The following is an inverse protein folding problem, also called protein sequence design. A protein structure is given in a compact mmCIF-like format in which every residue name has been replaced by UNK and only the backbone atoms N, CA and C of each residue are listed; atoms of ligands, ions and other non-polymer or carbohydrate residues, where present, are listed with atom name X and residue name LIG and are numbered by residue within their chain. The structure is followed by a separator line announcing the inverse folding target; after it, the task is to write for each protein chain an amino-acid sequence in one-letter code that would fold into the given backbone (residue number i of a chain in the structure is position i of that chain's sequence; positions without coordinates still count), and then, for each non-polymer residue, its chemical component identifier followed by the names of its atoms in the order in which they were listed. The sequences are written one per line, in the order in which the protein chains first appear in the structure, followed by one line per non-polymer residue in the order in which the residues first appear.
data_IF_465516887776
#
_entry.id   IF_465516887776
#
_cell.length_a   1.000
_cell.length_b   1.000
_cell.length_c   1.000
_cell.angle_alpha   90.00
_cell.angle_beta   90.00
_cell.angle_gamma   90.00
#
_symmetry.space_group_name_H-M   'P 1'
#
loop_
_entity.id
_entity.type
_entity.pdbx_description
1 polymer ?
#
# COMPACT_ATOMS: atom_id res chain seq x y z
N UNK A 1 -10.93 12.66 -23.74
CA UNK A 1 -11.55 11.44 -22.95
C UNK A 1 -11.50 11.94 -21.30
N UNK A 2 -12.74 12.08 -20.85
CA UNK A 2 -12.16 12.07 -19.52
C UNK A 2 -12.58 11.12 -18.80
N UNK A 3 -11.47 11.15 -17.70
CA UNK A 3 -11.12 9.79 -16.99
C UNK A 3 -11.40 9.65 -15.75
N UNK A 4 -12.72 8.99 -15.21
CA UNK A 4 -13.34 9.04 -13.92
C UNK A 4 -12.36 8.14 -13.10
N UNK A 5 -12.05 8.68 -12.13
CA UNK A 5 -11.11 8.04 -11.05
C UNK A 5 -11.64 8.28 -9.72
N UNK A 6 -11.92 6.86 -9.40
CA UNK A 6 -12.06 6.13 -7.90
C UNK A 6 -10.45 6.64 -7.02
N UNK A 7 -10.47 7.33 -5.98
CA UNK A 7 -9.37 7.14 -5.32
C UNK A 7 -10.03 6.42 -3.77
N UNK A 8 -8.85 4.99 -3.33
CA UNK A 8 -9.04 4.50 -2.43
C UNK A 8 -8.30 4.47 -1.35
N UNK A 9 -8.43 4.99 -0.81
CA UNK A 9 -7.07 5.70 0.44
C UNK A 9 -7.71 5.91 2.44
N UNK A 10 -7.48 5.44 3.27
CA UNK A 10 -7.78 5.66 4.37
C UNK A 10 -7.47 7.07 5.26
N UNK A 11 -6.05 7.50 4.64
CA UNK A 11 -5.42 8.80 5.37
C UNK A 11 -6.45 10.42 4.14
N UNK A 12 -6.93 10.87 5.30
CA UNK A 12 -7.83 11.70 4.38
C UNK A 12 -7.11 13.20 4.10
N UNK A 13 -5.91 13.04 4.28
CA UNK A 13 -4.85 13.89 4.30
C UNK A 13 -4.50 13.50 2.57
N UNK A 14 -3.72 12.66 2.52
CA UNK A 14 -4.14 11.85 0.72
C UNK A 14 -5.00 12.27 0.05
N UNK A 15 -6.37 11.41 0.81
CA UNK A 15 -7.54 11.92 -0.29
C UNK A 15 -7.87 13.52 -0.96
N UNK A 16 -7.23 14.46 0.00
CA UNK A 16 -7.55 15.91 0.19
C UNK A 16 -6.68 16.61 -0.85
N UNK A 17 -5.41 15.93 -1.13
CA UNK A 17 -4.53 15.94 -1.58
C UNK A 17 -4.36 15.58 -2.67
N UNK A 18 -4.80 14.39 -3.20
CA UNK A 18 -5.58 13.85 -4.68
C UNK A 18 -6.15 14.54 -4.85
N UNK A 19 -7.76 15.06 -4.40
CA UNK A 19 -9.13 15.62 -4.92
C UNK A 19 -8.35 16.84 -5.35
N UNK A 20 -7.32 17.62 -4.62
CA UNK A 20 -6.99 18.93 -4.83
C UNK A 20 -6.34 18.84 -6.31
N UNK A 21 -5.38 17.75 -6.51
CA UNK A 21 -4.54 17.77 -7.77
C UNK A 21 -5.68 17.28 -8.86
N UNK A 22 -5.84 16.31 -8.64
CA UNK A 22 -7.17 15.66 -10.09
C UNK A 22 -7.90 16.65 -10.41
N UNK A 23 -8.98 17.61 -9.55
CA UNK A 23 -9.67 18.30 -10.02
C UNK A 23 -9.01 19.81 -10.56
N UNK A 24 -7.46 19.99 -10.47
CA UNK A 24 -6.83 20.90 -11.45
C UNK A 24 -6.40 19.91 -12.61
N UNK A 25 -6.26 19.07 -13.28
CA UNK A 25 -5.74 18.37 -13.75
C UNK A 25 -7.15 18.23 -15.16
N UNK A 26 -6.50 18.81 -16.58
CA UNK A 26 -7.72 18.83 -17.24
C UNK A 26 -7.87 17.09 -17.96
N UNK A 27 -8.90 16.78 -18.22
CA UNK A 27 -9.05 15.18 -18.64
C UNK A 27 -8.93 14.21 -17.42
N UNK A 28 -9.40 14.81 -16.47
CA UNK A 28 -8.91 13.75 -15.27
C UNK A 28 -10.80 14.99 -14.46
N UNK A 29 -11.10 13.66 -14.05
CA UNK A 29 -12.31 13.95 -12.79
C UNK A 29 -12.51 13.05 -12.08
N UNK A 30 -12.59 13.38 -10.41
CA UNK A 30 -12.95 12.08 -9.05
C UNK A 30 -14.13 11.86 -9.90
N UNK A 31 -14.48 10.33 -9.56
CA UNK A 31 -15.62 9.23 -9.76
C UNK A 31 -16.30 9.52 -8.18
N UNK A 32 -15.28 9.53 -7.05
CA UNK A 32 -15.65 9.17 -5.46
C UNK A 32 -14.42 9.16 -4.89
N UNK A 33 -14.30 9.32 -3.41
CA UNK A 33 -13.51 9.04 -2.56
C UNK A 33 -13.81 7.82 -1.45
N UNK A 34 -13.44 6.78 -1.41
CA UNK A 34 -13.77 5.76 -0.54
C UNK A 34 -12.44 5.87 0.32
N UNK A 35 -12.80 5.41 2.09
CA UNK A 35 -11.55 5.75 3.06
C UNK A 35 -11.59 3.90 2.89
N UNK A 36 -12.21 2.61 2.76
CA UNK A 36 -11.96 1.09 3.00
C UNK A 36 -12.44 0.58 1.69
N UNK A 37 -11.83 -0.39 1.56
CA UNK A 37 -12.28 -1.48 0.61
C UNK A 37 -13.94 -1.46 0.36
N UNK A 38 -14.47 -1.80 1.46
CA UNK A 38 -16.01 -1.89 1.27
C UNK A 38 -16.54 -1.19 0.51
N UNK A 39 -16.59 0.52 0.92
CA UNK A 39 -17.16 1.57 0.54
C UNK A 39 -16.34 1.61 -0.90
N UNK A 40 -15.17 1.11 -1.56
CA UNK A 40 -14.57 1.33 -2.78
C UNK A 40 -15.16 0.17 -3.67
N UNK A 41 -15.81 -0.91 -2.94
CA UNK A 41 -16.55 -1.78 -4.14
C UNK A 41 -18.25 -1.26 -4.10
N UNK A 42 -18.64 -0.06 -3.35
CA UNK A 42 -20.03 0.01 -3.31
C UNK A 42 -20.51 0.88 -4.33
N UNK A 43 -19.05 2.05 -4.32
CA UNK A 43 -18.96 3.04 -4.93
C UNK A 43 -18.61 2.27 -5.94
N UNK A 44 -17.94 1.88 -6.55
CA UNK A 44 -17.28 0.87 -8.21
C UNK A 44 -18.75 0.51 -9.07
N UNK A 45 -19.74 -0.37 -7.84
CA UNK A 45 -21.11 -0.81 -8.51
C UNK A 45 -21.71 0.23 -8.43
N UNK A 46 -21.76 1.63 -8.32
CA UNK A 46 -23.03 2.38 -8.54
C UNK A 46 -22.30 3.94 -9.07
N UNK A 47 -21.12 3.75 -9.81
CA UNK A 47 -20.41 5.00 -10.57
C UNK A 47 -19.60 4.22 -11.93
N UNK A 48 -19.43 5.42 -12.87
CA UNK A 48 -18.98 5.07 -14.14
C UNK A 48 -17.35 5.52 -12.95
N UNK A 49 -16.61 3.89 -13.70
CA UNK A 49 -15.42 4.37 -12.99
C UNK A 49 -14.43 3.84 -13.93
N UNK A 50 -13.24 4.81 -14.61
CA UNK A 50 -12.40 4.67 -15.57
C UNK A 50 -10.94 3.82 -14.93
N UNK A 51 -10.96 4.49 -13.40
CA UNK A 51 -9.56 3.77 -12.87
C UNK A 51 -9.80 3.73 -11.87
N UNK A 52 -9.34 3.22 -11.05
CA UNK A 52 -9.17 3.21 -9.40
C UNK A 52 -7.67 3.35 -8.85
N UNK A 53 -7.30 4.22 -8.14
CA UNK A 53 -6.48 4.91 -7.57
C UNK A 53 -6.38 3.95 -5.89
N UNK A 54 -5.77 2.74 -5.58
CA UNK A 54 -6.12 1.60 -4.61
C UNK A 54 -4.53 2.12 -3.73
N UNK A 55 -5.13 2.01 -2.27
CA UNK A 55 -3.73 2.05 -1.52
C UNK A 55 -3.95 0.76 -0.93
N UNK A 56 -2.99 0.22 -1.00
CA UNK A 56 -2.81 -1.29 -0.54
C UNK A 56 -3.33 -1.36 1.11
N UNK A 57 -3.10 -0.64 2.12
CA UNK A 57 -3.36 -0.56 3.63
C UNK A 57 -4.82 -0.02 3.71
N UNK A 58 -5.88 -0.86 3.83
CA UNK A 58 -7.30 -0.40 4.44
C UNK A 58 -7.62 -1.01 5.34
N UNK A 59 -8.74 -0.11 6.56
CA UNK A 59 -8.63 -0.75 7.52
C UNK A 59 -9.85 -1.66 8.26
N UNK A 60 -10.78 -1.93 7.01
CA UNK A 60 -11.17 -3.39 6.79
C UNK A 60 -11.04 -4.74 6.00
N UNK A 61 -10.71 -4.31 4.88
CA UNK A 61 -9.80 -5.10 3.57
C UNK A 61 -8.73 -4.73 3.21
N UNK A 62 -7.40 -5.40 2.81
CA UNK A 62 -6.76 -4.98 2.34
C UNK A 62 -6.69 -4.76 1.07
N UNK A 63 -6.39 -3.01 -0.27
CA UNK A 63 -5.98 -3.37 -1.03
C UNK A 63 -6.25 -4.15 -1.98
N UNK A 64 -5.17 -5.13 -2.00
CA UNK A 64 -5.32 -5.98 -3.13
C UNK A 64 -6.20 -7.41 -3.65
N UNK A 65 -7.21 -7.49 -2.08
CA UNK A 65 -8.39 -8.41 -2.17
C UNK A 65 -9.58 -7.57 -2.31
N UNK A 66 -9.27 -5.86 -1.94
CA UNK A 66 -10.44 -5.15 -2.94
C UNK A 66 -9.78 -5.10 -4.51
N UNK A 67 -9.36 -4.79 -4.96
CA UNK A 67 -8.36 -4.90 -6.14
C UNK A 67 -9.54 -6.35 -7.05
N UNK A 68 -8.95 -7.81 -6.44
CA UNK A 68 -9.35 -8.83 -6.69
C UNK A 68 -10.77 -9.20 -6.76
N UNK A 69 -11.67 -8.22 -5.89
CA UNK A 69 -13.25 -8.43 -6.10
C UNK A 69 -13.67 -6.96 -7.01
N UNK A 70 -12.99 -5.89 -7.15
CA UNK A 70 -13.44 -5.24 -8.52
C UNK A 70 -12.94 -5.82 -9.88
N UNK A 71 -11.93 -6.80 -10.14
CA UNK A 71 -11.39 -7.29 -10.81
C UNK A 71 -12.35 -8.29 -11.35
N UNK A 72 -12.76 -8.93 -10.80
CA UNK A 72 -13.85 -9.92 -10.82
C UNK A 72 -15.43 -9.47 -11.06
N UNK A 73 -15.85 -7.89 -10.73
CA UNK A 73 -16.83 -7.67 -10.87
C UNK A 73 -17.08 -6.96 -12.31
N UNK A 74 -15.78 -6.47 -12.94
CA UNK A 74 -15.32 -5.93 -14.28
C UNK A 74 -13.80 -6.51 -14.25
N UNK A 75 -13.99 -7.72 -15.41
CA UNK A 75 -12.49 -7.64 -15.96
C UNK A 75 -11.89 -6.88 -16.85
N UNK A 76 -12.10 -5.76 -17.14
CA UNK A 76 -11.52 -4.91 -17.98
C UNK A 76 -11.21 -3.86 -16.92
N UNK A 77 -11.91 -3.36 -15.61
CA UNK A 77 -11.41 -2.57 -14.70
C UNK A 77 -10.47 -2.06 -14.39
N UNK A 78 -9.73 -0.77 -14.32
CA UNK A 78 -7.91 -0.69 -14.24
C UNK A 78 -8.16 -0.29 -12.69
N UNK A 79 -7.45 -0.93 -11.76
CA UNK A 79 -6.75 -0.48 -10.86
C UNK A 79 -5.36 -0.72 -10.87
N UNK A 80 -4.50 0.60 -10.25
CA UNK A 80 -3.52 1.17 -9.97
C UNK A 80 -3.47 1.22 -8.64
N UNK A 81 -2.47 0.19 -8.24
CA UNK A 81 -2.17 0.26 -6.30
C UNK A 81 -1.22 1.79 -6.63
N UNK A 82 -1.31 2.27 -5.07
CA UNK A 82 -0.47 3.80 -5.09
C UNK A 82 -0.43 3.05 -3.44
N UNK A 83 0.60 3.25 -3.29
CA UNK A 83 0.91 2.64 -1.76
C UNK A 83 2.18 3.22 -1.26
N UNK A 84 2.18 3.89 0.11
CA UNK A 84 3.79 4.08 0.46
C UNK A 84 4.94 3.03 0.83
N UNK A 85 4.11 1.99 0.77
CA UNK A 85 5.42 0.69 0.73
C UNK A 85 4.87 -0.63 -0.21
N UNK A 86 5.75 -0.79 -0.91
CA UNK A 86 5.61 -2.33 -1.83
C UNK A 86 6.86 -3.16 -1.56
N UNK A 87 6.29 -4.63 -1.61
CA UNK A 87 7.47 -5.52 -1.72
C UNK A 87 6.97 -6.79 -2.95
N UNK A 88 7.95 -7.97 -3.18
CA UNK A 88 7.53 -8.54 -4.21
C UNK A 88 6.65 -9.27 -3.81
N UNK A 89 6.22 -9.94 -2.60
CA UNK A 89 4.82 -10.30 -2.28
C UNK A 89 3.83 -10.03 -2.40
N UNK A 90 3.93 -8.39 -2.17
CA UNK A 90 2.53 -7.85 -2.59
C UNK A 90 2.58 -7.54 -3.92
N UNK A 91 3.32 -6.91 -4.71
CA UNK A 91 3.17 -6.58 -5.81
C UNK A 91 2.86 -7.95 -7.00
N UNK A 92 3.37 -9.19 -6.67
CA UNK A 92 3.01 -10.22 -7.35
C UNK A 92 1.64 -10.54 -7.23
N UNK A 93 0.87 -10.50 -5.86
CA UNK A 93 -0.46 -10.67 -5.41
C UNK A 93 -1.42 -10.04 -5.91
N UNK A 94 -0.90 -8.37 -6.24
CA UNK A 94 -1.40 -7.20 -6.87
C UNK A 94 -1.87 -7.55 -8.44
N UNK A 95 -0.64 -8.02 -8.99
CA UNK A 95 -0.46 -8.38 -10.34
C UNK A 95 -1.57 -9.47 -10.84
N UNK A 96 -1.44 -10.88 -9.60
CA UNK A 96 -2.19 -11.72 -9.51
C UNK A 96 -3.86 -11.55 -9.57
N UNK A 97 -3.79 -10.10 -8.83
CA UNK A 97 -6.13 -10.15 -8.80
C UNK A 97 -5.97 -8.90 -10.11
N UNK A 98 -5.51 -8.88 -11.05
CA UNK A 98 -5.67 -8.05 -12.35
C UNK A 98 -5.09 -6.33 -11.74
N UNK A 99 -4.35 -6.09 -11.16
CA UNK A 99 -3.93 -4.50 -10.98
C UNK A 99 -3.18 -4.35 -12.47
N UNK A 100 -3.31 -3.19 -12.86
CA UNK A 100 -2.87 -2.07 -14.00
C UNK A 100 -1.64 -1.81 -13.50
N UNK A 101 -0.91 -2.05 -12.61
CA UNK A 101 0.59 -1.44 -11.93
C UNK A 101 0.28 -1.20 -10.60
N UNK A 102 1.84 -0.93 -9.86
CA UNK A 102 2.26 -0.12 -8.84
C UNK A 102 3.14 0.93 -8.82
N UNK A 103 2.27 1.91 -8.08
CA UNK A 103 3.11 3.60 -8.09
C UNK A 103 3.40 3.20 -6.03
N UNK A 104 4.44 4.35 -5.30
CA UNK A 104 4.69 4.38 -4.36
C UNK A 104 4.30 6.25 -4.20
N UNK A 105 3.94 6.26 -3.25
CA UNK A 105 3.14 7.87 -2.71
C UNK A 105 4.00 9.12 -2.58
N UNK A 106 5.42 8.20 -2.69
CA UNK A 106 6.44 9.67 -3.38
C UNK A 106 6.79 10.23 -4.50
N UNK A 107 6.38 9.56 -5.55
CA UNK A 107 5.91 9.72 -6.89
C UNK A 107 5.68 11.39 -6.90
N UNK A 108 6.57 11.83 -7.92
CA UNK A 108 5.62 13.64 -8.20
C UNK A 108 4.93 13.54 -8.64
N UNK A 109 3.53 14.79 -8.57
CA UNK A 109 2.63 14.95 -9.11
C UNK A 109 2.21 14.81 -11.13
N UNK A 110 3.55 14.76 -11.99
CA UNK A 110 3.08 14.94 -12.51
C UNK A 110 3.22 13.71 -13.43
N UNK A 111 4.06 12.62 -12.40
CA UNK A 111 4.61 11.50 -13.04
C UNK A 111 3.18 10.34 -12.81
N UNK A 112 2.33 10.99 -11.36
CA UNK A 112 0.83 10.28 -11.17
C UNK A 112 -0.09 10.78 -11.99
N UNK A 113 -0.55 11.95 -12.62
CA UNK A 113 -0.82 12.33 -13.77
C UNK A 113 -0.88 11.37 -14.84
N UNK A 114 0.59 11.11 -15.01
CA UNK A 114 0.67 10.64 -16.37
C UNK A 114 0.54 8.70 -16.61
N UNK A 115 0.88 8.51 -15.20
CA UNK A 115 0.27 6.95 -14.41
C UNK A 115 -1.17 6.74 -14.91
N UNK A 116 -2.19 7.87 -14.52
CA UNK A 116 -3.59 7.47 -14.30
C UNK A 116 -3.62 7.32 -15.79
N UNK A 117 -3.34 8.17 -16.97
CA UNK A 117 -3.64 8.47 -18.25
C UNK A 117 -2.81 7.03 -18.78
N UNK A 118 -1.83 6.89 -18.85
CA UNK A 118 -1.41 5.21 -19.12
C UNK A 118 -2.12 4.04 -18.57
N UNK A 119 -2.25 3.80 -17.58
CA UNK A 119 -3.15 2.52 -16.92
C UNK A 119 -4.59 2.88 -17.38
N UNK A 120 -5.18 3.99 -17.19
CA UNK A 120 -6.45 4.06 -18.06
C UNK A 120 -6.43 3.93 -19.63
N UNK A 121 -5.70 3.83 -20.25
CA UNK A 121 -5.40 3.19 -21.65
C UNK A 121 -5.32 1.93 -22.09
N UNK A 122 -4.94 1.25 -20.51
CA UNK A 122 -4.54 -0.34 -20.53
C UNK A 122 -3.73 -0.61 -20.36
N UNK A 123 -2.38 0.13 -20.18
CA UNK A 123 -0.97 -0.14 -20.06
C UNK A 123 -0.59 -0.29 -18.79
N UNK A 124 0.38 -1.19 -18.54
CA UNK A 124 1.13 -1.24 -16.67
C UNK A 124 1.84 -0.68 -16.87
N UNK A 125 1.84 -0.09 -15.51
CA UNK A 125 2.92 1.10 -14.92
C UNK A 125 3.29 0.69 -13.59
N UNK A 126 4.42 1.27 -13.43
CA UNK A 126 5.36 0.79 -12.62
C UNK A 126 6.35 2.10 -11.95
N UNK A 127 6.62 2.41 -11.43
CA UNK A 127 7.39 3.58 -10.48
C UNK A 127 8.95 2.62 -10.88
N UNK A 128 10.20 3.29 -11.25
CA UNK A 128 11.28 2.70 -11.05
C UNK A 128 11.70 1.44 -10.07
N UNK A 129 12.04 2.33 -8.89
CA UNK A 129 11.75 1.51 -7.71
C UNK A 129 11.06 0.78 -7.54
N UNK A 130 9.86 0.08 -7.88
CA UNK A 130 9.02 -0.91 -8.27
C UNK A 130 9.28 -1.91 -9.04
N UNK A 131 9.82 -1.54 -10.17
CA UNK A 131 10.71 -2.15 -11.44
C UNK A 131 11.97 -3.00 -11.01
N UNK A 132 12.62 -1.71 -10.64
CA UNK A 132 13.94 -2.85 -9.17
C UNK A 132 13.61 -4.05 -8.35
N UNK A 133 12.31 -3.71 -7.65
CA UNK A 133 11.91 -4.82 -6.84
C UNK A 133 11.62 -5.91 -7.47
N UNK A 134 11.22 -6.21 -8.70
CA UNK A 134 10.76 -7.36 -9.72
C UNK A 134 12.10 -8.07 -10.58
N UNK A 135 13.19 -6.72 -10.82
CA UNK A 135 14.12 -7.46 -11.56
C UNK A 135 15.18 -7.86 -10.05
N UNK A 136 14.98 -7.66 -9.16
CA UNK A 136 16.16 -8.13 -8.13
C UNK A 136 16.04 -9.57 -7.84
N UNK A 137 16.88 -10.41 -8.49
CA UNK A 137 16.32 -12.00 -8.71
C UNK A 137 17.04 -11.90 -7.34
N UNK A 138 17.39 -10.98 -6.39
CA UNK A 138 18.31 -11.48 -5.26
C UNK A 138 17.04 -12.02 -4.33
N UNK A 139 17.69 -13.51 -4.16
CA UNK A 139 16.98 -14.51 -3.27
C UNK A 139 16.37 -13.49 -1.91
N UNK A 140 15.09 -13.19 -1.25
CA UNK A 140 14.97 -12.77 -0.31
C UNK A 140 16.01 -12.65 0.78
N UNK A 141 16.96 -11.44 0.82
CA UNK A 141 18.18 -11.44 1.78
C UNK A 141 18.13 -12.30 2.72
N UNK A 142 18.44 -13.17 3.19
CA UNK A 142 18.50 -14.05 4.54
C UNK A 142 18.26 -13.14 5.36
N UNK A 143 17.08 -13.06 6.59
CA UNK A 143 16.32 -12.55 7.06
C UNK A 143 17.59 -11.65 8.44
N UNK A 144 17.82 -10.71 8.09
CA UNK A 144 19.20 -9.70 8.84
C UNK A 144 18.73 -10.05 10.43
N UNK A 145 18.67 -10.62 10.96
CA UNK A 145 18.10 -11.62 12.21
C UNK A 145 19.14 -10.70 13.26
N UNK A 146 20.60 -10.93 13.21
CA UNK A 146 21.85 -10.42 13.32
C UNK A 146 21.71 -8.79 13.98
N UNK A 147 21.04 -8.28 12.55
CA UNK A 147 21.46 -6.48 12.68
C UNK A 147 19.79 -6.11 13.44
N UNK A 148 19.46 -6.72 13.91
CA UNK A 148 18.33 -6.41 14.74
C UNK A 148 18.64 -5.50 15.74
N UNK A 149 18.59 -4.18 15.85
CA UNK A 149 18.93 -3.31 17.30
C UNK A 149 18.36 -4.12 18.33
N UNK A 150 18.96 -3.65 20.04
CA UNK A 150 17.65 -3.88 21.06
C UNK A 150 16.95 -3.28 20.78
N UNK A 151 16.86 -1.89 20.52
CA UNK A 151 15.71 -1.39 20.63
C UNK A 151 14.27 -1.79 19.31
N UNK A 152 14.71 -2.32 18.69
CA UNK A 152 13.89 -2.85 17.50
C UNK A 152 13.62 -4.53 18.16
N UNK A 153 14.10 -5.01 18.72
CA UNK A 153 13.77 -6.16 19.62
C UNK A 153 12.60 -6.16 20.44
N UNK A 154 12.98 -5.05 21.46
CA UNK A 154 12.08 -4.53 22.22
C UNK A 154 10.47 -4.17 21.84
N UNK A 155 10.70 -3.71 20.84
CA UNK A 155 9.59 -3.02 20.06
C UNK A 155 8.65 -3.95 19.34
N UNK A 156 9.17 -4.75 18.96
CA UNK A 156 9.10 -6.69 18.16
C UNK A 156 8.27 -7.42 19.27
N UNK A 157 8.99 -7.41 20.99
CA UNK A 157 8.40 -8.11 21.66
C UNK A 157 7.27 -7.47 22.25
N UNK A 158 7.21 -6.19 22.61
CA UNK A 158 5.79 -5.76 22.54
C UNK A 158 4.28 -5.81 21.88
N UNK A 159 4.80 -5.48 20.44
CA UNK A 159 4.30 -5.56 19.33
C UNK A 159 3.39 -7.11 19.16
N UNK A 160 4.09 -8.22 19.38
CA UNK A 160 3.79 -9.75 19.55
C UNK A 160 2.93 -9.51 20.82
N UNK A 161 2.84 -9.06 21.59
CA UNK A 161 1.70 -9.25 23.07
C UNK A 161 0.56 -8.16 22.20
N UNK A 162 0.22 -8.15 21.22
CA UNK A 162 -0.85 -7.42 20.80
C UNK A 162 -0.88 -6.05 20.78
N UNK A 163 0.00 -5.47 21.76
CA UNK A 163 0.00 -3.51 22.11
C UNK A 163 0.08 -2.64 20.74
N UNK A 164 -0.83 -2.11 20.85
CA UNK A 164 -0.83 -0.52 19.96
C UNK A 164 0.92 0.33 20.32
N UNK A 165 0.81 0.63 18.65
CA UNK A 165 1.81 1.73 18.90
C UNK A 165 2.11 2.73 19.85
N UNK A 166 1.05 3.23 20.32
CA UNK A 166 0.71 4.14 21.39
C UNK A 166 0.92 3.38 22.57
N UNK A 167 0.73 2.56 22.90
CA UNK A 167 0.76 1.55 24.17
C UNK A 167 2.65 1.01 24.41
N UNK A 168 3.08 0.70 23.25
CA UNK A 168 4.35 0.74 22.94
C UNK A 168 5.21 1.73 23.60
N UNK A 169 4.63 3.09 22.77
CA UNK A 169 5.36 4.34 22.76
C UNK A 169 5.27 4.69 24.30
N UNK A 170 4.05 4.82 24.83
CA UNK A 170 3.69 4.62 26.61
C UNK A 170 4.88 3.98 27.67
N UNK A 171 5.05 2.98 27.30
CA UNK A 171 5.55 1.81 27.91
C UNK A 171 7.20 2.68 27.56
N UNK A 172 7.95 2.43 26.34
CA UNK A 172 8.87 2.12 26.02
C UNK A 172 9.90 4.04 26.08
N UNK A 173 8.71 5.07 26.76
CA UNK A 173 8.48 6.72 26.59
C UNK A 173 9.59 6.93 25.90
N UNK A 174 8.42 7.03 24.11
CA UNK A 174 9.31 7.46 23.40
C UNK A 174 8.23 7.94 22.94
N UNK A 175 8.04 8.43 21.50
CA UNK A 175 7.21 9.11 20.50
C UNK A 175 6.52 7.74 20.23
N UNK A 176 5.03 8.07 19.56
CA UNK A 176 5.16 6.74 18.25
C UNK A 176 5.20 6.75 16.86
N UNK A 177 5.97 8.34 16.70
CA UNK A 177 6.54 8.39 15.30
C UNK A 177 7.92 7.21 15.46
N UNK A 178 8.66 7.19 16.52
CA UNK A 178 9.95 6.67 16.67
C UNK A 178 9.43 5.24 16.81
N UNK A 179 8.47 4.62 17.49
CA UNK A 179 7.95 3.31 17.49
C UNK A 179 7.65 2.90 15.88
N UNK A 180 6.77 3.68 15.23
CA UNK A 180 7.05 3.57 14.03
C UNK A 180 7.94 3.27 13.00
N UNK A 181 8.71 4.06 13.07
CA UNK A 181 9.93 3.96 12.52
C UNK A 181 11.03 3.01 12.99
N UNK A 182 10.76 2.60 14.03
CA UNK A 182 11.46 1.47 14.80
C UNK A 182 10.79 0.02 13.98
N UNK A 183 9.68 0.19 13.97
CA UNK A 183 8.44 -1.48 13.17
C UNK A 183 9.32 -1.48 11.87
N UNK A 184 9.09 -0.16 11.17
CA UNK A 184 9.38 -0.36 9.67
C UNK A 184 10.19 -0.75 9.24
N UNK A 185 11.46 -0.51 10.47
CA UNK A 185 12.97 -1.02 10.10
C UNK A 185 13.20 -2.22 10.48
N UNK A 186 12.42 -3.04 11.50
CA UNK A 186 12.73 -4.37 11.96
C UNK A 186 11.82 -4.95 10.52
N UNK A 187 10.32 -4.66 10.74
CA UNK A 187 9.40 -5.13 9.34
C UNK A 187 10.53 -5.39 8.22
N UNK A 188 11.17 -4.50 7.62
CA UNK A 188 12.33 -4.25 6.95
C UNK A 188 13.21 -5.34 6.81
N UNK A 189 13.97 -5.41 8.16
CA UNK A 189 15.13 -6.64 8.42
C UNK A 189 14.52 -8.37 8.72
N UNK A 190 13.06 -8.19 8.82
CA UNK A 190 12.63 -9.68 8.88
C UNK A 190 12.29 -10.06 7.15
N UNK A 191 12.10 -8.88 6.91
CA UNK A 191 11.51 -9.21 5.11
C UNK A 191 10.07 -9.20 5.02
N UNK A 192 9.37 -8.30 5.61
CA UNK A 192 8.02 -8.40 6.01
C UNK A 192 7.07 -7.11 6.16
N UNK A 193 6.14 -7.04 5.30
CA UNK A 193 5.44 -5.45 5.02
C UNK A 193 4.05 -5.39 5.68
N UNK A 194 3.43 -6.23 6.36
CA UNK A 194 2.79 -5.97 6.90
C UNK A 194 2.76 -6.13 9.02
N UNK A 195 1.89 -5.68 9.60
CA UNK A 195 2.40 -5.74 11.03
C UNK A 195 2.20 -7.62 11.89
N UNK A 196 0.77 -7.66 11.21
CA UNK A 196 0.23 -9.36 11.21
C UNK A 196 2.03 -10.38 10.93
N UNK A 197 2.14 -10.17 9.52
CA UNK A 197 3.92 -10.65 8.97
C UNK A 197 5.34 -10.59 9.76
N UNK A 198 4.82 -9.09 10.17
CA UNK A 198 6.36 -8.79 11.19
C UNK A 198 6.46 -9.87 12.37
N UNK A 199 4.98 -9.78 13.01
CA UNK A 199 4.65 -10.81 14.10
C UNK A 199 4.86 -12.42 14.04
N UNK A 200 4.92 -12.91 12.51
CA UNK A 200 4.42 -14.16 12.14
C UNK A 200 6.11 -14.23 12.12
N UNK A 201 6.79 -13.58 11.46
CA UNK A 201 8.10 -13.86 11.01
C UNK A 201 9.02 -13.73 12.03
N UNK A 202 8.77 -12.69 12.98
CA UNK A 202 9.49 -12.80 14.28
C UNK A 202 9.30 -13.81 15.00
N UNK A 203 8.08 -14.75 15.22
CA UNK A 203 8.20 -15.87 15.96
C UNK A 203 9.14 -17.38 15.00
N UNK A 204 8.57 -17.16 13.88
CA UNK A 204 9.32 -18.18 13.25
C UNK A 204 10.67 -18.34 13.08
N UNK A 205 11.56 -17.23 13.59
CA UNK A 205 12.44 -16.45 13.72
C UNK A 205 13.40 -17.18 14.75
N UNK A 206 12.70 -17.40 16.35
CA UNK A 206 12.58 -17.51 17.63
C UNK A 206 13.14 -16.11 18.57
N UNK A 207 12.61 -15.13 17.48
CA UNK A 207 12.76 -13.54 18.09
C UNK A 207 12.12 -13.49 19.37
N UNK A 208 10.48 -13.31 18.96
CA UNK A 208 9.53 -13.29 20.29
C UNK A 208 8.66 -14.62 19.90
#
# INVERSE_FOLDING_TARGET
MNIRVLVVDDDLFVRQSLQKMLSRTPGISTAGFAENGTQALEMFASEAVDLVLMDVQLPDMDGVSTAAEISALDPNARVLMFTSHCDQGMLRKAMGAGASGCLLKDVEPEALISAIHAAASGLLVFSESVLQMLFDNRPAEPSRVDELTPGEQEVLHLLSRGKSNREIAEELHLSESSIKTRLSSAASKLGSSSRTGTVARAKDLGIV
#
